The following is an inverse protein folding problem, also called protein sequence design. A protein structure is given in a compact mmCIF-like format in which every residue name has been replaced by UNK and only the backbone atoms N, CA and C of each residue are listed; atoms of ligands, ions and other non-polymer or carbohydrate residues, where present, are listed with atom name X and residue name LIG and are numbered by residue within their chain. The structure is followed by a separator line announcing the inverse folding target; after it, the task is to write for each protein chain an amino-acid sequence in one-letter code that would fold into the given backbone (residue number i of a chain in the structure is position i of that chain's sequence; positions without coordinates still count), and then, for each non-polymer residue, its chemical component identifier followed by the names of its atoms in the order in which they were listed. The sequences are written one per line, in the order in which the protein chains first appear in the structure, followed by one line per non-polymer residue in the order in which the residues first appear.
data_IF_491379182199
#
_entry.id   IF_491379182199
#
_cell.length_a   1.000
_cell.length_b   1.000
_cell.length_c   1.000
_cell.angle_alpha   90.00
_cell.angle_beta   90.00
_cell.angle_gamma   90.00
#
_symmetry.space_group_name_H-M   'P 1'
#
loop_
_entity.id
_entity.type
_entity.pdbx_description
1 polymer ?
#
# COMPACT_ATOMS: atom_id res chain seq x y z
N UNK A 1 -43.41 -17.70 38.02
CA UNK A 1 -43.63 -17.42 37.06
C UNK A 1 -42.53 -16.21 36.42
N UNK A 2 -41.86 -15.85 35.76
CA UNK A 2 -40.57 -14.49 35.54
C UNK A 2 -40.69 -14.76 34.38
N UNK A 3 -41.12 -13.10 33.42
CA UNK A 3 -41.17 -12.91 32.21
C UNK A 3 -39.55 -13.18 31.46
N UNK A 4 -39.60 -13.55 30.21
CA UNK A 4 -38.22 -13.80 29.47
C UNK A 4 -38.08 -12.26 28.77
N UNK A 5 -36.78 -11.92 29.58
CA UNK A 5 -35.53 -10.48 28.58
C UNK A 5 -35.50 -10.75 27.13
N UNK A 6 -36.28 -9.83 26.50
CA UNK A 6 -36.69 -10.15 24.90
C UNK A 6 -35.01 -9.94 24.35
N UNK A 7 -34.40 -9.99 23.38
CA UNK A 7 -33.19 -10.15 23.03
C UNK A 7 -32.87 -8.79 21.97
N UNK A 8 -32.60 -7.53 22.80
CA UNK A 8 -31.40 -6.82 21.87
C UNK A 8 -30.86 -6.86 20.84
N UNK A 9 -31.60 -6.91 19.56
CA UNK A 9 -30.33 -7.56 17.88
C UNK A 9 -29.82 -5.93 18.63
N UNK A 10 -28.37 -6.67 18.48
CA UNK A 10 -27.05 -5.52 17.55
C UNK A 10 -27.17 -5.20 16.65
N UNK A 11 -27.36 -3.78 16.12
CA UNK A 11 -27.26 -3.47 14.95
C UNK A 11 -25.85 -3.88 14.62
N UNK A 12 -25.81 -4.10 12.78
CA UNK A 12 -24.11 -4.03 12.76
C UNK A 12 -23.53 -2.55 12.69
N UNK A 13 -22.20 -2.69 12.70
CA UNK A 13 -21.56 -1.00 12.81
C UNK A 13 -21.84 -0.51 11.08
N UNK A 14 -21.84 0.89 11.39
CA UNK A 14 -22.47 1.43 9.66
C UNK A 14 -20.75 1.60 9.40
N UNK A 15 -21.05 1.32 8.03
CA UNK A 15 -19.83 1.34 7.24
C UNK A 15 -19.33 3.15 7.28
N UNK A 16 -17.55 3.22 7.52
CA UNK A 16 -17.20 4.46 7.85
C UNK A 16 -17.55 5.54 6.36
N UNK A 17 -18.25 6.71 7.20
CA UNK A 17 -18.88 7.47 5.83
C UNK A 17 -18.04 8.45 5.69
N UNK A 18 -17.42 8.27 4.12
CA UNK A 18 -16.63 8.72 3.37
C UNK A 18 -16.81 10.56 3.21
N UNK A 19 -16.39 11.10 3.74
CA UNK A 19 -16.40 12.93 3.36
C UNK A 19 -15.78 13.45 2.73
N UNK A 20 -16.15 13.57 1.30
CA UNK A 20 -14.78 14.03 0.40
C UNK A 20 -14.42 15.25 0.50
N UNK A 21 -13.16 15.64 0.95
CA UNK A 21 -12.53 16.34 0.91
C UNK A 21 -12.32 17.43 -0.19
N UNK A 22 -12.83 18.67 -0.24
CA UNK A 22 -12.31 19.16 -1.71
C UNK A 22 -10.90 19.60 -2.15
N UNK A 23 -10.59 18.72 -2.64
CA UNK A 23 -9.16 18.77 -3.43
C UNK A 23 -9.21 20.17 -3.94
N UNK A 24 -7.77 21.20 -4.10
CA UNK A 24 -7.56 22.00 -4.62
C UNK A 24 -7.44 21.35 -6.56
N UNK A 25 -7.99 22.39 -7.35
CA UNK A 25 -8.16 22.45 -8.54
C UNK A 25 -6.58 22.94 -9.65
N UNK A 26 -5.40 21.94 -9.05
CA UNK A 26 -4.07 21.55 -9.38
C UNK A 26 -4.14 20.30 -10.79
N UNK A 27 -3.79 20.51 -11.66
CA UNK A 27 -3.74 19.93 -12.67
C UNK A 27 -2.89 18.54 -12.41
N UNK A 28 -4.31 17.47 -12.04
CA UNK A 28 -3.50 15.75 -11.70
C UNK A 28 -2.98 15.40 -13.13
N UNK A 29 -2.02 14.74 -13.11
CA UNK A 29 -0.75 14.22 -13.61
C UNK A 29 -1.18 12.76 -13.54
N UNK A 30 -1.36 12.06 -15.00
CA UNK A 30 -1.97 10.25 -14.53
C UNK A 30 -0.49 9.87 -13.89
N UNK A 31 -0.34 9.09 -13.09
CA UNK A 31 0.81 8.18 -13.05
C UNK A 31 1.87 7.42 -14.37
N UNK A 32 2.87 7.28 -14.67
CA UNK A 32 3.47 6.62 -15.67
C UNK A 32 2.88 5.43 -15.80
N UNK A 33 2.51 4.77 -16.85
CA UNK A 33 2.46 3.72 -17.57
C UNK A 33 3.67 2.53 -16.65
N UNK A 34 3.43 1.78 -16.02
CA UNK A 34 3.90 0.77 -15.96
C UNK A 34 4.06 -0.62 -16.16
N UNK A 35 5.18 -1.10 -16.49
CA UNK A 35 5.41 -2.15 -17.30
C UNK A 35 5.75 -3.26 -16.05
N UNK A 36 4.97 -4.78 -16.67
CA UNK A 36 4.41 -5.81 -15.79
C UNK A 36 6.08 -6.18 -15.70
N UNK A 37 6.56 -6.63 -14.52
CA UNK A 37 7.82 -7.41 -14.08
C UNK A 37 7.99 -8.61 -14.39
N UNK A 38 8.77 -9.37 -15.03
CA UNK A 38 8.97 -10.31 -15.97
C UNK A 38 10.26 -11.61 -15.10
N UNK A 39 10.81 -10.56 -13.96
CA UNK A 39 11.80 -11.33 -13.23
C UNK A 39 11.40 -11.23 -12.18
N UNK A 40 11.02 -12.51 -11.37
CA UNK A 40 10.36 -12.17 -9.59
C UNK A 40 11.06 -13.68 -9.28
N UNK A 41 11.30 -13.29 -8.20
CA UNK A 41 11.67 -14.41 -7.11
C UNK A 41 10.20 -14.27 -5.97
N UNK A 42 9.94 -16.30 -5.61
CA UNK A 42 8.87 -15.78 -4.77
C UNK A 42 9.59 -15.75 -3.35
N UNK A 43 9.28 -15.36 -2.35
CA UNK A 43 9.77 -15.63 -0.79
C UNK A 43 8.47 -15.62 -0.13
N UNK A 44 8.76 -16.18 1.13
CA UNK A 44 7.73 -15.85 1.90
C UNK A 44 8.16 -14.91 3.55
N UNK A 45 7.39 -13.76 3.94
CA UNK A 45 7.17 -13.81 5.36
C UNK A 45 5.86 -14.19 6.00
N UNK A 46 6.60 -14.30 7.33
CA UNK A 46 5.51 -15.43 8.27
C UNK A 46 4.82 -15.92 7.89
N UNK A 47 3.74 -16.12 7.12
CA UNK A 47 2.95 -17.54 6.75
C UNK A 47 2.17 -16.88 5.23
N UNK A 48 2.86 -15.88 4.24
CA UNK A 48 2.17 -15.59 3.85
C UNK A 48 3.30 -15.15 2.56
N UNK A 49 3.23 -15.89 1.18
CA UNK A 49 3.87 -16.02 -0.15
C UNK A 49 3.87 -14.52 -0.74
N UNK A 50 5.16 -14.05 -0.74
CA UNK A 50 5.02 -12.51 -1.62
C UNK A 50 5.99 -13.07 -2.87
N UNK A 51 6.12 -11.62 -3.88
CA UNK A 51 6.79 -12.14 -5.03
C UNK A 51 7.51 -10.54 -5.66
N UNK A 52 8.62 -10.19 -5.78
CA UNK A 52 9.52 -9.42 -6.32
C UNK A 52 10.46 -9.40 -6.91
N UNK A 53 10.72 -8.54 -7.80
CA UNK A 53 12.09 -8.04 -8.28
C UNK A 53 13.09 -8.61 -7.07
N UNK A 54 14.45 -9.86 -8.19
CA UNK A 54 15.61 -9.72 -6.92
C UNK A 54 15.91 -8.79 -6.31
N UNK A 55 16.17 -7.23 -6.89
CA UNK A 55 16.66 -6.50 -6.23
C UNK A 55 15.76 -5.64 -5.10
N UNK A 56 14.66 -5.47 -5.52
CA UNK A 56 13.74 -5.11 -4.29
C UNK A 56 13.81 -5.91 -2.84
N UNK A 57 13.67 -7.67 -3.22
CA UNK A 57 13.96 -8.09 -2.16
C UNK A 57 15.01 -8.26 -1.57
N UNK A 58 16.31 -8.33 -1.88
CA UNK A 58 17.71 -7.88 -1.54
C UNK A 58 17.35 -6.83 -0.51
N UNK A 59 17.05 -5.31 -0.95
CA UNK A 59 16.31 -4.09 -0.49
C UNK A 59 15.73 -4.15 0.23
N UNK A 60 15.06 -4.57 0.97
CA UNK A 60 13.64 -5.30 1.36
C UNK A 60 14.31 -5.97 2.96
N UNK A 61 14.96 -6.90 2.68
CA UNK A 61 15.89 -7.70 3.67
C UNK A 61 17.07 -7.14 4.13
N UNK A 62 17.45 -5.83 3.67
CA UNK A 62 18.68 -5.15 4.13
C UNK A 62 17.92 -4.10 5.42
N UNK A 63 16.85 -3.33 4.54
CA UNK A 63 15.94 -2.48 5.22
C UNK A 63 14.99 -2.68 6.38
N UNK A 64 14.60 -4.42 6.65
CA UNK A 64 13.81 -4.87 7.54
C UNK A 64 15.00 -4.89 8.86
N UNK A 65 16.23 -5.79 8.20
CA UNK A 65 17.04 -5.99 8.98
C UNK A 65 17.68 -4.39 10.17
N UNK A 66 17.71 -3.83 9.57
CA UNK A 66 18.33 -2.80 9.99
C UNK A 66 17.03 -1.58 11.15
N UNK A 67 16.03 -1.83 10.80
CA UNK A 67 15.20 -1.82 11.14
C UNK A 67 15.03 -2.02 12.27
N UNK A 68 14.61 -3.59 12.60
CA UNK A 68 14.65 -4.70 13.54
C UNK A 68 16.00 -4.49 14.49
N UNK A 69 17.37 -4.19 13.91
CA UNK A 69 18.16 -3.43 14.96
C UNK A 69 17.83 -2.26 15.36
N UNK A 70 17.73 -1.55 15.28
CA UNK A 70 16.64 -0.48 15.86
C UNK A 70 15.61 -0.24 16.62
N UNK A 71 15.00 -1.41 16.72
CA UNK A 71 13.92 -2.13 17.65
C UNK A 71 12.35 -1.23 16.72
N UNK A 72 12.47 -1.38 15.29
CA UNK A 72 11.41 -1.47 14.55
C UNK A 72 11.57 -2.44 13.65
N UNK A 73 10.03 -2.49 14.46
CA UNK A 73 9.44 -3.85 13.35
C UNK A 73 8.73 -3.46 12.12
N UNK A 74 8.99 -3.81 10.99
CA UNK A 74 8.54 -3.60 9.69
C UNK A 74 7.84 -4.94 9.33
N UNK A 75 6.31 -4.88 8.42
CA UNK A 75 5.84 -5.95 8.50
C UNK A 75 5.16 -6.16 6.99
N UNK A 76 5.55 -6.81 6.05
CA UNK A 76 4.78 -6.66 4.46
C UNK A 76 3.48 -6.93 4.70
N UNK A 77 2.69 -6.11 4.02
CA UNK A 77 1.23 -6.52 3.49
C UNK A 77 1.22 -6.72 2.07
N UNK A 78 1.32 -6.57 0.93
CA UNK A 78 1.92 -6.42 -0.42
C UNK A 78 2.66 -6.09 -1.09
N UNK A 79 3.08 -7.01 -2.08
CA UNK A 79 3.95 -6.81 -3.07
C UNK A 79 3.57 -6.87 -4.29
N UNK A 80 4.97 -7.56 -5.58
CA UNK A 80 4.22 -7.57 -7.15
C UNK A 80 2.62 -8.16 -7.31
N UNK A 81 2.22 -7.55 -8.25
CA UNK A 81 0.90 -7.77 -8.06
C UNK A 81 0.58 -7.81 -9.57
N UNK A 82 0.14 -8.75 -10.68
CA UNK A 82 0.16 -8.39 -12.29
C UNK A 82 -0.95 -7.70 -12.58
N UNK A 83 -1.00 -6.79 -13.78
CA UNK A 83 -1.71 -6.54 -14.51
C UNK A 83 -3.45 -7.07 -14.45
N UNK A 84 -3.41 -8.56 -14.47
CA UNK A 84 -4.28 -9.19 -14.50
C UNK A 84 -5.35 -9.22 -13.53
N UNK A 85 -4.42 -9.36 -12.11
CA UNK A 85 -4.66 -9.31 -10.92
C UNK A 85 -5.29 -7.87 -10.45
N UNK A 86 -4.99 -6.96 -10.63
CA UNK A 86 -5.25 -5.68 -10.83
C UNK A 86 -6.58 -5.38 -11.09
N UNK A 87 -6.87 -5.87 -12.74
CA UNK A 87 -7.92 -5.59 -13.34
C UNK A 87 -8.99 -6.46 -12.31
N UNK A 88 -9.07 -7.88 -11.90
CA UNK A 88 -10.17 -8.14 -10.58
C UNK A 88 -10.42 -7.82 -9.67
N UNK A 89 -9.13 -7.22 -9.17
CA UNK A 89 -9.72 -6.40 -8.18
C UNK A 89 -10.66 -5.45 -8.51
N UNK A 90 -10.05 -3.88 -9.11
CA UNK A 90 -11.13 -2.75 -10.06
C UNK A 90 -12.46 -3.47 -10.15
N UNK A 91 -12.67 -5.15 -11.11
CA UNK A 91 -13.51 -5.62 -11.64
C UNK A 91 -14.98 -5.99 -10.17
N UNK A 92 -14.23 -6.40 -9.21
CA UNK A 92 -14.53 -6.33 -8.00
C UNK A 92 -15.38 -4.99 -7.15
N UNK A 93 -14.71 -4.35 -7.22
CA UNK A 93 -15.36 -2.98 -6.53
C UNK A 93 -16.29 -2.66 -7.25
N UNK A 94 -16.26 -2.66 -8.72
CA UNK A 94 -16.99 -2.03 -9.61
C UNK A 94 -18.49 -3.37 -9.21
N UNK A 95 -18.35 -4.46 -9.05
CA UNK A 95 -19.41 -5.45 -8.92
C UNK A 95 -20.47 -5.21 -7.69
N UNK A 96 -19.83 -4.11 -6.57
CA UNK A 96 -20.05 -3.56 -5.40
C UNK A 96 -20.55 -2.27 -5.81
N UNK A 97 -20.77 -2.07 -6.71
CA UNK A 97 -21.68 -0.36 -7.34
C UNK A 97 -20.77 0.68 -6.78
N UNK A 98 -19.19 -0.04 -6.82
CA UNK A 98 -18.81 1.55 -6.53
C UNK A 98 -17.84 2.23 -7.86
N UNK A 99 -18.27 3.91 -8.22
CA UNK A 99 -17.76 4.16 -9.14
C UNK A 99 -16.45 4.12 -9.63
N UNK A 100 -15.99 4.55 -11.10
CA UNK A 100 -14.77 4.17 -11.49
C UNK A 100 -13.76 5.57 -10.68
N UNK A 101 -13.99 6.91 -10.77
CA UNK A 101 -13.57 7.93 -9.83
C UNK A 101 -13.01 7.51 -8.12
N UNK A 102 -14.10 7.13 -7.93
CA UNK A 102 -14.05 6.20 -5.99
C UNK A 102 -12.90 4.97 -5.68
N UNK A 103 -12.86 4.16 -7.14
CA UNK A 103 -11.89 2.52 -7.52
C UNK A 103 -10.71 3.69 -7.41
N UNK A 104 -10.27 4.35 -8.40
CA UNK A 104 -9.23 5.17 -8.75
C UNK A 104 -8.41 5.78 -7.88
N UNK A 105 -9.47 6.38 -7.03
CA UNK A 105 -8.95 7.66 -5.85
C UNK A 105 -7.63 6.24 -4.82
N UNK A 106 -8.24 4.92 -5.05
CA UNK A 106 -7.12 4.24 -4.04
C UNK A 106 -6.92 3.33 -4.55
N UNK A 107 -6.65 2.51 -6.07
CA UNK A 107 -6.67 1.62 -6.63
C UNK A 107 -5.68 2.21 -8.19
N UNK A 108 -4.67 1.96 -8.21
CA UNK A 108 -3.84 2.86 -9.58
C UNK A 108 -4.76 1.75 -10.64
N UNK A 109 -5.10 2.50 -11.73
CA UNK A 109 -5.28 1.62 -13.04
C UNK A 109 -4.61 0.64 -13.46
N UNK A 110 -5.14 -0.48 -13.86
CA UNK A 110 -4.13 -1.83 -14.71
C UNK A 110 -3.40 -1.29 -15.67
N UNK A 111 -1.80 -1.30 -15.57
CA UNK A 111 -1.01 -0.60 -16.28
C UNK A 111 -0.17 0.49 -15.69
N UNK A 112 -1.00 0.87 -14.64
CA UNK A 112 -0.60 1.67 -14.23
C UNK A 112 0.18 1.94 -12.52
N UNK A 113 0.08 0.85 -12.01
CA UNK A 113 0.03 0.29 -10.47
C UNK A 113 1.87 -0.18 -10.54
N UNK A 114 2.64 0.47 -9.60
CA UNK A 114 3.82 0.07 -9.37
C UNK A 114 4.53 -1.32 -9.11
N UNK A 115 3.09 -2.07 -8.39
CA UNK A 115 3.19 -2.86 -7.74
C UNK A 115 3.18 -3.74 -9.22
N UNK A 116 3.01 -3.22 -10.31
CA UNK A 116 3.71 -4.31 -11.56
C UNK A 116 4.78 -4.51 -11.98
N UNK A 117 5.73 -3.74 -11.45
CA UNK A 117 7.00 -3.67 -11.33
C UNK A 117 7.72 -4.67 -10.66
N UNK A 118 7.19 -5.12 -9.82
CA UNK A 118 7.74 -6.24 -8.64
C UNK A 118 8.46 -4.74 -7.33
N UNK A 119 8.67 -3.90 -7.60
CA UNK A 119 9.29 -3.11 -6.49
C UNK A 119 8.84 -2.20 -5.82
N UNK A 120 6.94 -2.33 -5.64
CA UNK A 120 6.43 -1.39 -5.07
C UNK A 120 6.43 -2.47 -3.13
N UNK A 121 6.64 -2.38 -1.83
CA UNK A 121 6.05 -2.46 -1.15
C UNK A 121 4.45 -2.01 -0.39
N UNK A 122 3.98 -2.50 0.20
CA UNK A 122 2.49 -2.44 1.17
C UNK A 122 3.18 -2.22 2.01
N UNK A 123 3.72 -1.57 3.39
CA UNK A 123 4.60 -1.70 4.84
C UNK A 123 3.27 -1.32 6.04
N UNK A 124 3.25 -1.94 7.36
CA UNK A 124 2.89 -1.87 8.24
C UNK A 124 4.01 -2.27 9.28
N UNK A 125 3.24 -1.81 10.93
CA UNK A 125 4.07 -2.59 12.15
C UNK A 125 2.67 -2.95 13.13
N UNK A 126 3.17 -3.39 13.34
CA UNK A 126 2.59 -4.47 14.70
C UNK A 126 1.54 -3.18 15.51
N UNK A 127 -0.09 -3.52 15.97
CA UNK A 127 -1.08 -2.69 15.82
C UNK A 127 -1.22 -1.78 15.82
N UNK A 128 -0.41 -1.40 14.08
CA UNK A 128 -1.39 -0.80 13.13
C UNK A 128 -2.04 -1.08 12.60
N UNK A 129 -3.15 -0.44 12.47
CA UNK A 129 -3.92 -0.72 11.06
C UNK A 129 -3.66 -0.92 9.31
N UNK A 130 -3.79 -2.10 9.07
CA UNK A 130 -3.22 -2.23 7.53
C UNK A 130 -3.95 -1.25 6.41
N UNK A 131 -2.85 -0.71 6.02
CA UNK A 131 -3.09 0.45 4.50
C UNK A 131 -4.38 1.15 4.72
N UNK A 132 -3.71 2.22 5.73
CA UNK A 132 -4.30 3.05 6.75
C UNK A 132 -3.52 4.28 6.55
N UNK A 133 -3.90 5.74 7.31
CA UNK A 133 -3.16 6.78 7.04
C UNK A 133 -2.57 7.15 8.43
N UNK A 134 -3.24 5.93 9.64
CA UNK A 134 -2.47 5.95 10.82
C UNK A 134 -1.06 5.47 11.17
N UNK A 135 -0.81 4.87 10.21
CA UNK A 135 0.29 4.27 10.04
C UNK A 135 1.56 5.26 10.43
N UNK A 136 1.20 6.63 9.72
CA UNK A 136 2.02 7.73 9.43
C UNK A 136 2.59 8.19 11.00
N UNK A 137 1.77 7.96 11.97
CA UNK A 137 1.84 8.21 13.58
C UNK A 137 3.10 7.33 13.96
N UNK A 138 3.54 6.21 13.45
CA UNK A 138 4.03 4.88 14.35
C UNK A 138 5.39 5.52 14.11
N UNK A 139 6.15 4.93 15.09
CA UNK A 139 7.75 4.94 15.24
C UNK A 139 8.15 4.40 13.78
N UNK A 140 7.52 3.43 13.08
CA UNK A 140 8.17 2.81 11.94
C UNK A 140 8.12 3.74 10.93
N UNK A 141 7.12 4.35 10.69
CA UNK A 141 6.51 5.18 9.45
C UNK A 141 8.23 6.88 9.83
N UNK A 142 8.00 6.97 11.02
CA UNK A 142 9.32 7.88 11.21
C UNK A 142 10.57 7.67 11.07
N UNK A 143 10.85 6.34 11.11
CA UNK A 143 12.16 5.71 10.75
C UNK A 143 12.21 5.46 9.36
N UNK A 144 11.19 5.08 8.77
CA UNK A 144 11.70 5.17 7.11
C UNK A 144 11.41 6.12 6.66
N UNK A 145 10.74 7.57 7.17
CA UNK A 145 10.81 8.62 6.33
C UNK A 145 12.86 9.15 6.54
N UNK A 146 13.25 8.65 7.54
CA UNK A 146 14.96 9.18 7.59
C UNK A 146 15.55 8.03 7.13
N UNK A 147 15.23 6.41 7.11
CA UNK A 147 16.53 5.47 6.13
C UNK A 147 15.95 4.90 5.21
N UNK A 148 14.34 4.83 4.64
CA UNK A 148 13.85 3.99 3.48
C UNK A 148 14.90 4.32 2.68
N UNK A 149 14.83 5.85 2.04
CA UNK A 149 15.72 6.27 0.89
C UNK A 149 16.88 5.75 0.72
N UNK A 150 17.94 5.00 1.81
CA UNK A 150 19.76 4.98 1.64
C UNK A 150 19.51 3.32 1.35
N UNK A 151 18.60 2.31 1.63
CA UNK A 151 17.68 1.27 0.72
C UNK A 151 17.73 1.40 -0.55
N UNK A 152 17.42 2.86 -1.29
CA UNK A 152 16.51 2.84 -2.11
C UNK A 152 14.87 2.69 -2.65
N UNK A 153 14.58 3.02 -1.05
CA UNK A 153 12.80 3.07 -1.44
C UNK A 153 12.94 4.57 -1.43
N UNK A 154 11.51 4.70 -1.14
CA UNK A 154 10.35 6.11 -1.62
C UNK A 154 9.39 5.85 -1.72
N UNK A 155 8.70 7.05 -0.36
CA UNK A 155 7.01 6.89 -0.65
C UNK A 155 6.40 7.67 -1.85
N UNK A 156 5.39 6.91 -2.41
CA UNK A 156 5.33 7.47 -4.01
C UNK A 156 4.11 8.21 -3.69
N UNK A 157 3.17 8.18 -2.71
CA UNK A 157 2.17 9.14 -2.34
C UNK A 157 2.03 9.78 -1.63
N UNK A 158 2.73 11.00 -1.02
CA UNK A 158 2.44 11.65 -0.39
C UNK A 158 1.36 12.41 -0.12
N UNK A 159 0.79 13.59 0.53
CA UNK A 159 -0.36 13.91 0.62
C UNK A 159 -0.62 14.97 -0.70
N UNK A 160 0.61 15.44 -1.01
CA UNK A 160 0.38 17.00 -1.91
C UNK A 160 0.98 15.90 -3.40
N UNK A 161 0.96 14.60 -3.31
CA UNK A 161 1.26 13.92 -5.11
C UNK A 161 0.59 14.14 -6.33
N UNK A 162 1.06 14.55 -7.17
CA UNK A 162 0.16 14.89 -8.33
C UNK A 162 -0.84 13.73 -8.87
N UNK A 163 -1.07 12.67 -8.71
CA UNK A 163 -1.37 11.48 -9.41
C UNK A 163 -2.93 11.07 -8.96
N UNK A 164 -3.48 12.09 -8.40
CA UNK A 164 -5.02 11.83 -7.77
C UNK A 164 -4.99 10.38 -6.90
N UNK A 165 -3.77 10.12 -6.99
CA UNK A 165 -3.90 8.72 -5.76
C UNK A 165 -3.91 9.36 -4.48
N UNK A 166 -5.10 8.82 -3.61
CA UNK A 166 -5.00 8.91 -2.33
C UNK A 166 -3.48 8.91 -1.52
N UNK A 167 -3.33 9.47 -0.09
CA UNK A 167 -2.15 9.82 0.30
C UNK A 167 -1.83 8.19 1.04
N UNK A 168 -0.89 7.31 1.22
CA UNK A 168 -0.24 6.04 1.35
C UNK A 168 0.74 5.67 2.22
N UNK A 169 0.70 6.48 3.44
CA UNK A 169 2.17 6.38 3.86
C UNK A 169 2.58 4.78 4.20
N UNK A 170 1.73 3.43 3.86
CA UNK A 170 2.19 2.33 3.66
C UNK A 170 2.83 2.08 2.21
N UNK A 171 2.67 2.65 1.47
CA UNK A 171 3.16 2.08 0.11
C UNK A 171 5.05 2.92 -0.42
N UNK A 172 5.55 1.86 -0.52
CA UNK A 172 6.93 2.22 -0.90
C UNK A 172 7.62 1.55 -1.78
N UNK A 173 7.91 2.34 -2.67
CA UNK A 173 9.11 2.05 -3.72
C UNK A 173 10.08 1.89 -4.26
N UNK A 174 10.71 0.80 -4.52
CA UNK A 174 12.18 0.61 -4.58
C UNK A 174 12.26 1.27 -6.15
N UNK A 175 13.48 2.18 -5.78
CA UNK A 175 14.47 2.60 -7.15
C UNK A 175 16.31 2.30 -7.00
N UNK A 176 16.18 1.19 -7.72
CA UNK A 176 17.81 1.12 -8.02
C UNK A 176 18.79 2.83 -8.21
N UNK A 177 19.17 2.82 -7.31
CA UNK A 177 20.44 3.76 -7.67
C UNK A 177 20.74 3.73 -8.77
N UNK A 178 20.96 4.63 -9.72
CA UNK A 178 21.34 5.02 -10.95
C UNK A 178 22.90 4.49 -11.14
N UNK A 179 23.31 3.70 -11.42
CA UNK A 179 25.19 3.83 -11.39
C UNK A 179 25.35 5.16 -11.42
N UNK A 180 26.37 6.10 -10.57
CA UNK A 180 26.68 7.19 -11.48
C UNK A 180 27.50 7.10 -12.69
N UNK A 181 27.27 7.10 -13.65
CA UNK A 181 28.22 7.20 -15.11
C UNK A 181 29.58 8.05 -14.90
#
# INVERSE_FOLDING_TARGET
MRPIRAHRKRNPPSAPCYHPTQHPKTKMIAPPPQAEATQLISFQEENETFQATPATYAAWQKMKDTANQDGITLVLVSAFRSIARQQELVDAKRKKGIPDPDIFNVLARPGFSEHHTGRALDLHTPNSALLEEDFETTPAFEWMQQNAHSFGFKLSYPRNNPHGIIYEPWHWCFHPSQPSQ
#
